data_IF_855395605929
#
_entry.id   IF_855395605929
#
_cell.length_a   1.000
_cell.length_b   1.000
_cell.length_c   1.000
_cell.angle_alpha   90.00
_cell.angle_beta   90.00
_cell.angle_gamma   90.00
#
_symmetry.space_group_name_H-M   'P 1'
#
loop_
_entity.id
_entity.type
_entity.pdbx_description
1 polymer ?
#
# COMPACT_ATOMS: atom_id res chain seq x y z
N UNK A 1 23.41 49.91 21.78
CA UNK A 1 23.79 48.79 21.32
C UNK A 1 22.68 47.89 20.88
N UNK A 2 22.10 47.87 19.45
CA UNK A 2 21.20 47.23 19.01
C UNK A 2 21.41 45.62 18.70
N UNK A 3 20.91 45.03 20.17
CA UNK A 3 21.11 43.43 20.38
C UNK A 3 20.15 43.17 19.20
N UNK A 4 20.26 42.71 17.80
CA UNK A 4 19.79 41.65 16.90
C UNK A 4 20.08 40.73 17.73
N UNK A 5 18.90 40.25 18.14
CA UNK A 5 18.49 38.67 19.03
C UNK A 5 18.69 37.89 17.65
N UNK A 6 19.67 36.70 17.76
CA UNK A 6 20.07 35.98 16.71
C UNK A 6 18.99 35.34 16.66
N UNK A 7 18.24 35.52 15.47
CA UNK A 7 17.12 34.69 15.03
C UNK A 7 17.61 33.39 14.43
N UNK A 8 16.66 32.82 14.78
CA UNK A 8 16.71 31.11 14.45
C UNK A 8 16.98 30.97 13.37
N UNK A 9 16.67 31.58 12.28
CA UNK A 9 16.56 31.81 10.98
C UNK A 9 18.31 32.05 10.37
N UNK A 10 18.99 32.68 11.30
CA UNK A 10 20.78 33.24 11.00
C UNK A 10 21.74 31.67 11.34
N UNK A 11 20.79 30.92 12.08
CA UNK A 11 21.57 29.29 12.22
C UNK A 11 22.07 29.07 10.83
N UNK A 12 23.83 28.40 11.21
CA UNK A 12 24.09 27.59 9.81
C UNK A 12 22.84 26.35 10.10
N UNK A 13 22.82 25.68 8.68
CA UNK A 13 21.98 24.35 8.63
C UNK A 13 22.10 23.05 10.06
N UNK A 14 23.56 23.00 9.52
CA UNK A 14 23.68 21.14 10.80
C UNK A 14 23.50 22.02 12.48
N UNK A 15 23.51 23.33 12.62
CA UNK A 15 22.76 23.47 13.92
C UNK A 15 21.62 23.36 13.64
N UNK A 16 20.73 23.85 12.95
CA UNK A 16 19.29 23.28 13.19
C UNK A 16 18.72 21.74 13.20
N UNK A 17 20.06 21.52 12.04
CA UNK A 17 19.71 19.68 12.08
C UNK A 17 20.23 19.15 13.83
N UNK A 18 20.91 19.34 14.50
CA UNK A 18 21.28 19.29 15.69
C UNK A 18 20.30 19.20 16.91
N UNK A 19 19.64 20.55 16.52
CA UNK A 19 18.45 21.12 17.26
C UNK A 19 17.58 19.98 16.93
N UNK A 20 17.12 19.83 15.89
CA UNK A 20 15.92 18.73 15.41
C UNK A 20 15.94 17.34 16.06
N UNK A 21 17.52 17.08 15.72
CA UNK A 21 17.93 15.50 16.54
C UNK A 21 17.86 15.46 17.74
N UNK A 22 18.10 16.79 18.58
CA UNK A 22 17.68 16.17 20.22
C UNK A 22 16.53 16.70 20.75
N UNK A 23 15.42 17.76 20.04
CA UNK A 23 14.52 17.92 20.41
C UNK A 23 13.46 16.57 19.75
N UNK A 24 13.47 16.05 18.76
CA UNK A 24 12.96 15.26 18.18
C UNK A 24 11.31 15.33 17.86
N UNK A 25 11.32 16.54 18.00
CA UNK A 25 10.20 17.20 17.64
C UNK A 25 9.01 17.18 16.42
N UNK A 26 8.07 17.03 16.25
CA UNK A 26 7.09 17.00 15.06
C UNK A 26 6.44 18.28 14.30
N UNK A 27 6.62 19.16 15.42
CA UNK A 27 6.12 20.43 15.38
C UNK A 27 6.54 21.12 14.22
N UNK A 28 8.16 21.54 14.77
CA UNK A 28 9.35 22.33 14.65
C UNK A 28 9.58 22.57 13.36
N UNK A 29 9.33 21.46 12.49
CA UNK A 29 9.48 21.78 10.74
C UNK A 29 7.87 22.46 10.46
N UNK A 30 7.15 22.82 11.10
CA UNK A 30 5.80 23.76 10.92
C UNK A 30 5.83 24.80 11.19
N UNK A 31 6.86 25.05 12.25
CA UNK A 31 6.63 26.45 13.26
C UNK A 31 7.11 27.44 12.44
N UNK A 32 7.80 27.28 11.35
CA UNK A 32 8.28 28.12 10.47
C UNK A 32 8.43 28.13 8.65
N UNK A 33 8.25 28.62 7.63
CA UNK A 33 8.59 28.29 6.46
C UNK A 33 10.06 27.63 6.30
N UNK A 34 10.86 28.67 6.77
CA UNK A 34 12.34 28.43 6.56
C UNK A 34 12.59 26.82 7.26
N UNK A 35 12.37 26.47 8.24
CA UNK A 35 12.53 25.11 9.35
C UNK A 35 11.52 23.88 7.87
N UNK A 36 10.43 24.75 8.13
CA UNK A 36 10.08 23.44 6.63
C UNK A 36 10.72 23.07 5.36
N UNK A 37 11.15 24.21 4.16
CA UNK A 37 11.98 24.08 3.25
C UNK A 37 13.58 23.35 4.08
N UNK A 38 14.05 23.89 4.90
CA UNK A 38 15.62 23.64 5.17
C UNK A 38 15.36 21.81 5.59
N UNK A 39 14.50 21.21 6.56
CA UNK A 39 14.33 19.76 6.99
C UNK A 39 13.75 19.23 5.96
N UNK A 40 12.73 19.61 5.10
CA UNK A 40 12.37 19.19 3.30
C UNK A 40 13.56 18.90 2.71
N UNK A 41 14.83 19.74 2.35
CA UNK A 41 15.66 19.27 2.08
C UNK A 41 17.18 18.57 2.24
N UNK A 42 16.81 18.04 4.12
CA UNK A 42 17.85 17.61 4.54
C UNK A 42 18.27 16.01 4.17
N UNK A 43 19.37 15.81 4.19
CA UNK A 43 20.27 14.54 3.41
C UNK A 43 19.46 13.40 4.31
N UNK A 44 19.35 12.29 3.60
CA UNK A 44 18.80 10.96 3.64
C UNK A 44 19.59 10.57 5.19
N UNK A 45 20.60 10.65 5.46
CA UNK A 45 21.23 10.76 6.79
C UNK A 45 20.90 11.11 8.19
N UNK A 46 20.41 12.45 7.91
CA UNK A 46 20.03 13.09 9.16
C UNK A 46 18.68 12.40 9.31
N UNK A 47 17.28 12.22 8.34
CA UNK A 47 16.56 11.80 8.05
C UNK A 47 16.34 10.67 8.45
N UNK A 48 17.31 9.61 9.02
CA UNK A 48 17.83 7.83 8.84
C UNK A 48 17.78 8.32 10.80
N UNK A 49 18.39 9.33 11.53
CA UNK A 49 18.68 9.86 12.22
C UNK A 49 17.19 10.00 13.07
N UNK A 50 16.95 10.90 12.78
CA UNK A 50 15.59 11.64 13.25
C UNK A 50 14.75 10.69 13.57
N UNK A 51 14.41 9.87 12.05
CA UNK A 51 13.87 8.41 12.93
C UNK A 51 13.63 7.70 12.98
N UNK A 52 14.58 7.07 13.40
CA UNK A 52 15.83 6.27 14.64
C UNK A 52 15.29 6.59 15.98
N UNK A 53 15.94 8.20 16.05
CA UNK A 53 15.62 8.81 17.39
C UNK A 53 14.06 8.74 17.72
N UNK A 54 13.35 9.32 17.03
CA UNK A 54 12.05 9.18 17.40
C UNK A 54 11.26 7.62 17.50
N UNK A 55 11.99 6.88 16.99
CA UNK A 55 11.36 5.26 17.63
C UNK A 55 12.21 4.67 18.48
N UNK A 56 13.33 4.84 19.01
CA UNK A 56 14.30 4.34 19.72
C UNK A 56 13.90 5.51 21.13
N UNK A 57 13.44 6.74 21.15
CA UNK A 57 13.54 7.48 22.73
C UNK A 57 12.65 6.80 23.47
N UNK A 58 11.78 6.29 23.54
CA UNK A 58 10.93 5.29 24.95
C UNK A 58 11.35 3.69 25.05
N UNK A 59 12.61 3.29 24.53
CA UNK A 59 12.42 1.69 24.38
C UNK A 59 14.16 2.02 24.80
N UNK A 60 14.86 1.35 25.49
CA UNK A 60 16.17 0.89 25.47
C UNK A 60 16.69 -0.21 24.82
N UNK A 61 15.48 -0.80 24.12
CA UNK A 61 15.70 -1.99 22.91
C UNK A 61 15.21 -1.56 21.58
N UNK A 62 14.87 -2.66 20.81
CA UNK A 62 14.48 -2.69 19.63
C UNK A 62 12.85 -2.83 20.14
N UNK A 63 11.74 -1.87 19.52
CA UNK A 63 10.57 -1.92 19.62
C UNK A 63 10.29 -3.03 18.91
N UNK A 64 9.33 -4.61 19.23
CA UNK A 64 8.56 -5.25 18.22
C UNK A 64 8.06 -5.03 17.05
N UNK A 65 7.66 -3.53 16.98
CA UNK A 65 6.67 -2.95 15.61
C UNK A 65 7.81 -1.57 15.49
N UNK A 66 8.98 -2.10 15.62
CA UNK A 66 10.00 -1.30 14.86
C UNK A 66 10.01 -1.00 13.35
N UNK A 67 9.85 -1.71 12.40
CA UNK A 67 9.95 -1.47 10.98
C UNK A 67 8.42 -1.16 10.85
N UNK A 68 7.36 -1.55 11.55
CA UNK A 68 5.94 -0.60 11.25
C UNK A 68 6.30 0.91 11.62
N UNK A 69 6.87 1.15 12.83
CA UNK A 69 6.92 2.46 13.19
C UNK A 69 7.77 3.63 12.22
N UNK A 70 8.95 3.21 11.73
CA UNK A 70 9.91 3.28 10.94
C UNK A 70 8.95 3.71 9.65
N UNK A 71 8.43 2.64 8.87
CA UNK A 71 7.92 3.22 7.31
C UNK A 71 6.55 4.15 7.38
N UNK A 72 5.78 4.25 8.90
CA UNK A 72 5.06 5.16 8.68
C UNK A 72 5.21 6.57 8.27
N UNK A 73 6.64 6.75 8.79
CA UNK A 73 7.18 8.61 8.47
C UNK A 73 7.16 8.18 7.04
N UNK A 74 6.74 9.42 6.55
CA UNK A 74 7.15 10.20 5.09
C UNK A 74 7.91 10.56 4.51
N UNK A 75 9.43 10.37 5.43
CA UNK A 75 10.56 10.55 5.34
C UNK A 75 11.15 9.34 4.97
N UNK A 76 10.52 8.38 5.34
CA UNK A 76 11.54 7.29 4.91
C UNK A 76 10.84 6.68 3.40
N UNK A 77 12.65 7.17 2.43
CA UNK A 77 12.22 6.61 1.57
C UNK A 77 13.08 5.57 1.03
N UNK A 78 13.57 4.64 -0.07
CA UNK A 78 14.14 3.48 -0.18
C UNK A 78 15.61 3.75 0.59
N UNK A 79 16.57 4.86 0.30
CA UNK A 79 17.80 5.41 0.56
C UNK A 79 17.95 5.68 1.99
N UNK A 80 16.74 6.41 2.50
CA UNK A 80 16.11 6.15 4.12
C UNK A 80 16.16 5.10 4.78
N UNK A 81 15.49 3.95 4.31
CA UNK A 81 15.39 2.81 4.76
C UNK A 81 16.51 2.18 4.92
N UNK A 82 17.47 2.20 3.19
CA UNK A 82 18.65 1.52 3.62
C UNK A 82 19.91 1.82 4.25
N UNK A 83 19.87 2.95 5.04
CA UNK A 83 20.96 3.35 5.76
C UNK A 83 19.87 2.79 7.21
N UNK A 84 19.00 2.93 7.57
CA UNK A 84 18.19 2.35 8.72
C UNK A 84 18.78 1.05 9.05
N UNK A 85 18.71 0.05 8.10
CA UNK A 85 18.78 -1.05 7.93
C UNK A 85 20.02 -1.65 8.04
N UNK A 86 21.19 -0.87 7.82
CA UNK A 86 22.73 -0.95 7.64
C UNK A 86 22.92 -0.34 9.14
N UNK A 87 21.96 0.22 9.98
CA UNK A 87 22.65 0.43 11.37
C UNK A 87 21.86 -0.33 12.36
N UNK A 88 20.66 -0.70 12.02
CA UNK A 88 20.04 -1.80 12.79
C UNK A 88 19.75 -3.42 12.38
N UNK A 89 21.13 -3.93 11.68
CA UNK A 89 21.44 -5.47 11.17
C UNK A 89 20.79 -6.42 12.58
N UNK A 90 21.17 -6.06 13.81
CA UNK A 90 20.62 -6.49 15.20
C UNK A 90 19.10 -6.65 14.86
N UNK A 91 18.09 -5.53 14.46
CA UNK A 91 16.96 -5.69 14.77
C UNK A 91 16.57 -6.76 14.05
N UNK A 92 16.85 -7.64 12.95
CA UNK A 92 16.44 -8.07 11.68
C UNK A 92 15.52 -9.53 12.82
N UNK A 93 16.41 -9.77 14.00
CA UNK A 93 15.49 -10.87 14.84
C UNK A 93 14.14 -11.04 14.78
N UNK A 94 13.27 -9.39 14.82
CA UNK A 94 12.51 -8.77 15.32
C UNK A 94 11.16 -9.75 14.28
N UNK A 95 10.35 -11.06 15.25
CA UNK A 95 9.32 -11.51 14.51
C UNK A 95 8.28 -11.22 14.27
N UNK A 96 7.87 -9.57 14.85
CA UNK A 96 6.29 -9.45 14.25
C UNK A 96 6.01 -9.07 12.91
N UNK A 97 5.17 -9.18 12.90
CA UNK A 97 4.63 -8.73 11.12
C UNK A 97 4.18 -7.14 11.24
N UNK A 98 4.68 -6.57 9.93
CA UNK A 98 5.28 -5.18 9.80
C UNK A 98 3.95 -4.79 8.69
N UNK A 99 3.25 -4.36 9.25
CA UNK A 99 1.69 -3.61 8.96
C UNK A 99 2.22 -2.52 7.57
N UNK A 100 1.52 -2.75 6.52
CA UNK A 100 1.81 -1.64 5.93
C UNK A 100 0.73 -0.28 5.35
N UNK A 101 2.14 0.92 5.20
CA UNK A 101 1.28 1.87 5.77
C UNK A 101 0.06 3.15 4.74
N UNK A 102 -0.84 3.40 5.13
CA UNK A 102 -2.37 3.67 4.19
C UNK A 102 -1.55 4.63 3.83
N UNK A 103 -0.65 5.70 3.64
CA UNK A 103 -0.33 6.89 3.27
C UNK A 103 0.72 6.63 2.16
N UNK A 104 0.58 5.33 1.47
CA UNK A 104 1.73 5.24 0.65
C UNK A 104 0.22 4.80 -1.02
N UNK A 105 -1.02 4.57 -0.33
CA UNK A 105 -2.26 4.30 -1.36
C UNK A 105 -3.27 5.59 -1.53
N UNK A 106 -2.75 6.22 -0.53
CA UNK A 106 -4.06 7.69 -0.25
C UNK A 106 -4.24 8.72 -1.58
N UNK A 107 -2.49 8.87 -2.26
CA UNK A 107 -2.68 9.38 -3.46
C UNK A 107 -3.21 8.98 -4.56
N UNK A 108 -3.21 7.53 -4.38
CA UNK A 108 -4.02 6.90 -5.39
C UNK A 108 -5.34 7.60 -5.88
N UNK A 109 -6.23 7.75 -5.03
CA UNK A 109 -7.07 8.50 -5.31
C UNK A 109 -7.19 9.59 -5.39
N UNK A 110 -6.70 10.47 -5.42
CA UNK A 110 -6.55 11.82 -6.31
C UNK A 110 -6.06 11.93 -7.67
N UNK A 111 -5.68 10.78 -8.03
CA UNK A 111 -5.27 10.68 -9.47
C UNK A 111 -6.31 10.35 -10.64
N UNK A 112 -6.88 11.03 -11.42
CA UNK A 112 -7.32 10.49 -12.29
C UNK A 112 -7.24 9.20 -12.90
N UNK A 113 -7.84 8.54 -13.54
CA UNK A 113 -7.95 7.13 -13.95
C UNK A 113 -6.74 7.09 -14.36
N UNK A 114 -5.84 6.22 -13.91
CA UNK A 114 -4.06 5.99 -14.73
C UNK A 114 -4.20 6.10 -16.09
N UNK A 115 -3.73 7.07 -16.96
CA UNK A 115 -3.47 7.33 -18.13
C UNK A 115 -2.86 5.94 -18.55
N UNK A 116 -2.80 5.39 -19.79
CA UNK A 116 -2.41 4.39 -20.49
C UNK A 116 -0.15 3.78 -20.66
N UNK A 117 -0.07 4.93 -19.66
CA UNK A 117 1.42 5.53 -19.06
C UNK A 117 2.05 4.69 -17.66
N UNK A 118 1.31 4.41 -16.89
CA UNK A 118 1.91 3.87 -15.67
C UNK A 118 2.40 3.09 -15.86
N UNK A 119 3.67 3.01 -15.15
CA UNK A 119 4.75 2.53 -15.55
C UNK A 119 5.54 2.06 -14.11
N UNK A 120 6.15 0.42 -13.83
CA UNK A 120 7.15 -0.24 -12.97
C UNK A 120 7.93 1.06 -12.14
N UNK A 121 8.49 2.04 -12.71
CA UNK A 121 9.21 3.40 -12.35
C UNK A 121 8.11 4.42 -11.05
N UNK A 122 6.90 4.20 -11.23
CA UNK A 122 6.06 5.03 -10.66
C UNK A 122 5.22 4.54 -9.24
N UNK A 123 5.71 5.46 -8.41
CA UNK A 123 5.30 5.35 -6.84
C UNK A 123 3.80 4.47 -6.51
N UNK A 124 3.97 3.63 -5.76
CA UNK A 124 4.63 3.07 -5.36
C UNK A 124 5.28 1.86 -5.30
N UNK A 125 4.82 1.44 -6.80
CA UNK A 125 6.07 0.15 -7.19
C UNK A 125 7.50 -0.06 -6.73
N UNK A 126 8.07 0.50 -6.71
CA UNK A 126 9.63 0.43 -6.32
C UNK A 126 9.94 0.48 -5.31
N UNK A 127 9.35 1.32 -3.95
CA UNK A 127 9.24 1.18 -2.96
C UNK A 127 8.45 0.03 -2.12
N UNK A 128 7.48 -0.58 -2.78
CA UNK A 128 7.10 -1.35 -2.31
C UNK A 128 7.52 -2.89 -2.46
N UNK A 129 8.16 -3.07 -3.67
CA UNK A 129 9.43 -4.06 -3.70
C UNK A 129 10.68 -4.00 -2.79
N UNK A 130 11.08 -2.76 -2.91
CA UNK A 130 11.89 -2.32 -1.90
C UNK A 130 11.79 -2.94 -0.12
N UNK A 131 10.55 -2.23 -0.14
CA UNK A 131 10.00 -2.66 1.39
C UNK A 131 10.16 -4.07 1.93
N UNK A 132 9.67 -4.95 0.41
CA UNK A 132 9.31 -6.40 0.56
C UNK A 132 10.93 -7.13 0.80
N UNK A 133 11.80 -6.36 0.28
CA UNK A 133 13.25 -6.92 0.44
C UNK A 133 13.70 -6.28 1.59
N UNK A 134 13.43 -5.65 2.07
CA UNK A 134 14.51 -5.03 3.12
C UNK A 134 13.58 -5.13 4.77
N UNK A 135 11.99 -5.48 4.56
CA UNK A 135 11.13 -5.63 6.12
C UNK A 135 11.05 -7.23 6.43
N UNK A 136 10.87 -7.77 7.04
CA UNK A 136 10.79 -8.63 7.51
C UNK A 136 9.08 -8.59 7.84
N UNK A 137 8.68 -9.87 7.44
CA UNK A 137 7.06 -10.06 7.35
C UNK A 137 5.99 -9.07 7.19
N UNK A 138 6.44 -8.35 6.05
CA UNK A 138 5.81 -7.08 5.51
C UNK A 138 4.39 -7.55 5.09
N UNK A 139 3.17 -7.38 5.94
CA UNK A 139 1.79 -7.36 6.03
C UNK A 139 0.97 -6.86 4.80
N UNK A 140 0.70 -6.74 3.58
CA UNK A 140 0.25 -6.25 2.35
C UNK A 140 -1.50 -6.52 2.97
N UNK A 141 -1.80 -7.08 3.59
CA UNK A 141 -3.34 -7.16 3.86
C UNK A 141 -3.80 -6.50 4.78
N UNK A 142 -3.00 -5.61 5.68
CA UNK A 142 -3.29 -4.87 7.02
C UNK A 142 -4.26 -3.62 6.22
N UNK A 143 -4.60 -3.50 7.31
CA UNK A 143 -6.26 -2.95 7.38
C UNK A 143 -7.39 -3.23 6.84
N UNK A 144 -6.95 -4.75 6.95
CA UNK A 144 -8.37 -5.23 6.08
C UNK A 144 -8.10 -5.31 4.34
N UNK A 145 -6.99 -5.83 3.49
CA UNK A 145 -6.62 -5.07 2.34
C UNK A 145 -6.91 -3.99 1.88
N UNK A 146 -6.16 -2.52 2.86
CA UNK A 146 -6.72 -1.43 2.24
C UNK A 146 -5.55 -1.39 0.93
N UNK A 147 -4.73 -1.69 0.96
CA UNK A 147 -3.74 -1.07 -0.11
C UNK A 147 -4.12 -2.36 -1.72
N UNK A 148 -4.71 -3.45 -1.62
CA UNK A 148 -5.66 -4.16 -2.91
C UNK A 148 -6.44 -3.39 -3.49
N UNK A 149 -7.23 -2.95 -2.24
CA UNK A 149 -8.39 -2.07 -2.61
C UNK A 149 -8.89 -0.84 -3.61
N UNK A 150 -7.91 -0.41 -2.85
CA UNK A 150 -7.36 1.11 -3.58
C UNK A 150 -6.64 1.23 -4.79
N UNK A 151 -5.62 -0.12 -5.36
CA UNK A 151 -5.52 -0.34 -6.33
C UNK A 151 -6.10 -0.44 -7.11
N UNK A 152 -7.25 -1.50 -6.90
CA UNK A 152 -8.29 -2.03 -7.90
C UNK A 152 -9.29 -0.77 -8.22
N UNK A 153 -9.94 0.16 -7.15
CA UNK A 153 -10.47 1.30 -6.91
C UNK A 153 -10.09 2.12 -8.26
N UNK A 154 -8.87 2.43 -8.37
CA UNK A 154 -8.20 3.20 -9.27
C UNK A 154 -7.50 2.37 -10.72
N UNK A 155 -7.86 1.21 -10.90
CA UNK A 155 -7.73 0.55 -11.82
C UNK A 155 -6.01 0.73 -12.71
N UNK A 156 -5.76 0.46 -11.57
CA UNK A 156 -3.82 0.17 -11.44
C UNK A 156 -3.33 -1.10 -11.47
N UNK A 157 -3.34 -1.75 -12.75
CA UNK A 157 -2.82 -2.86 -13.21
C UNK A 157 -2.09 -3.51 -12.64
N UNK A 158 -0.86 -2.59 -13.11
CA UNK A 158 0.70 -3.50 -12.50
C UNK A 158 0.33 -3.13 -11.27
N UNK A 159 0.04 -2.42 -10.24
CA UNK A 159 0.37 -2.34 -9.04
C UNK A 159 -0.77 -3.31 -8.53
N UNK A 160 -2.04 -3.82 -8.91
CA UNK A 160 -2.58 -5.03 -8.64
C UNK A 160 -1.87 -6.02 -8.60
N UNK A 161 -1.26 -6.11 -10.23
CA UNK A 161 -0.74 -7.52 -10.20
C UNK A 161 0.90 -7.83 -9.88
N UNK A 162 1.61 -6.49 -8.82
CA UNK A 162 2.72 -6.47 -8.10
C UNK A 162 2.40 -6.76 -6.82
N UNK A 163 1.32 -6.23 -5.93
CA UNK A 163 0.35 -6.81 -4.45
C UNK A 163 -0.07 -8.23 -4.41
N UNK A 164 -0.53 -8.72 -5.39
CA UNK A 164 -0.82 -10.19 -5.70
C UNK A 164 0.09 -10.83 -5.72
N UNK A 165 1.30 -10.52 -6.26
CA UNK A 165 2.87 -11.41 -6.67
C UNK A 165 3.24 -10.99 -5.52
N UNK A 166 3.16 -10.35 -4.75
CA UNK A 166 4.08 -10.18 -2.96
C UNK A 166 2.78 -10.87 -2.01
N UNK A 167 2.02 -11.77 -2.25
CA UNK A 167 0.98 -12.15 -1.29
C UNK A 167 -0.14 -11.31 -0.90
N UNK A 168 -0.72 -10.16 -1.21
CA UNK A 168 -1.52 -9.41 -0.80
C UNK A 168 -2.93 -10.61 -1.08
N UNK A 169 -3.69 -10.38 -0.62
CA UNK A 169 -5.28 -11.65 -0.37
C UNK A 169 -6.33 -11.06 -0.57
N UNK A 170 -6.99 -11.06 -1.84
CA UNK A 170 -8.22 -10.70 -2.58
C UNK A 170 -8.86 -10.96 -1.57
N UNK A 171 -9.25 -11.94 -0.77
CA UNK A 171 -10.32 -12.18 0.21
C UNK A 171 -10.21 -11.13 1.15
N UNK A 172 -9.73 -10.33 1.24
CA UNK A 172 -10.06 -9.70 3.15
C UNK A 172 -10.93 -8.81 2.30
N UNK A 173 -11.39 -8.44 3.59
CA UNK A 173 -13.01 -7.91 3.85
C UNK A 173 -13.99 -8.46 3.20
N UNK A 174 -14.28 -9.09 2.92
CA UNK A 174 -15.01 -10.21 2.48
C UNK A 174 -14.94 -10.26 0.99
N UNK A 175 -14.09 -10.50 0.41
CA UNK A 175 -13.89 -10.13 -0.86
C UNK A 175 -13.97 -8.28 -1.63
N UNK A 176 -14.02 -7.64 -1.07
CA UNK A 176 -14.10 -5.78 -1.11
C UNK A 176 -13.39 -5.42 -2.66
N UNK A 177 -12.36 -5.93 -2.90
CA UNK A 177 -11.42 -5.43 -3.86
C UNK A 177 -12.09 -6.07 -5.30
N UNK A 178 -12.56 -7.67 -5.40
CA UNK A 178 -13.56 -7.96 -6.20
C UNK A 178 -14.78 -7.37 -6.28
N UNK A 179 -15.06 -7.07 -5.49
CA UNK A 179 -16.57 -6.51 -5.35
C UNK A 179 -16.56 -5.19 -6.11
N UNK A 180 -15.30 -4.52 -5.64
CA UNK A 180 -15.05 -2.92 -6.62
C UNK A 180 -14.56 -3.47 -8.02
N UNK A 181 -14.55 -4.10 -8.86
CA UNK A 181 -14.03 -4.75 -9.70
C UNK A 181 -15.34 -5.02 -10.41
N UNK A 182 -16.25 -5.77 -9.81
CA UNK A 182 -17.67 -5.91 -10.39
C UNK A 182 -18.65 -5.19 -10.37
N UNK A 183 -18.16 -3.68 -9.93
CA UNK A 183 -19.45 -2.47 -10.04
C UNK A 183 -18.44 -2.00 -10.87
N UNK A 184 -17.34 -1.95 -11.35
CA UNK A 184 -16.42 -1.02 -12.17
C UNK A 184 -17.04 -1.67 -13.78
N UNK A 185 -17.85 -2.93 -13.78
CA UNK A 185 -17.78 -4.26 -15.15
C UNK A 185 -17.00 -4.01 -15.57
N UNK A 186 -15.57 -4.57 -15.02
CA UNK A 186 -14.28 -4.74 -15.25
C UNK A 186 -14.11 -6.50 -15.64
N UNK A 187 -14.25 -7.00 -16.11
CA UNK A 187 -14.40 -8.63 -15.91
C UNK A 187 -12.80 -8.87 -16.60
N UNK A 188 -12.15 -7.93 -17.19
CA UNK A 188 -10.49 -8.83 -17.10
C UNK A 188 -10.01 -8.43 -15.32
N UNK A 189 -10.36 -7.53 -14.79
CA UNK A 189 -10.03 -7.40 -13.30
C UNK A 189 -10.22 -8.18 -12.87
N UNK A 190 -11.65 -8.23 -12.84
CA UNK A 190 -12.25 -9.77 -11.81
C UNK A 190 -11.38 -11.08 -12.09
N UNK A 191 -11.05 -11.43 -13.24
CA UNK A 191 -10.64 -12.34 -13.60
C UNK A 191 -9.21 -12.65 -12.98
N UNK A 192 -8.31 -11.23 -13.12
CA UNK A 192 -7.27 -10.65 -12.33
C UNK A 192 -6.95 -11.08 -11.05
N UNK A 193 -8.31 -10.92 -10.22
CA UNK A 193 -8.35 -10.86 -8.73
C UNK A 193 -8.53 -12.42 -8.63
N UNK A 194 -9.11 -12.93 -9.29
CA UNK A 194 -9.92 -14.07 -8.67
C UNK A 194 -8.82 -15.40 -9.29
N UNK A 195 -8.47 -15.32 -10.75
CA UNK A 195 -7.86 -16.11 -11.44
C UNK A 195 -6.44 -15.96 -11.27
N UNK A 196 -5.19 -16.95 -10.73
CA UNK A 196 -4.02 -17.04 -10.82
C UNK A 196 -3.52 -17.58 -11.93
N UNK A 197 -2.55 -15.90 -12.29
CA UNK A 197 -1.74 -16.17 -13.45
C UNK A 197 -2.47 -15.17 -15.05
N UNK A 198 -3.65 -15.16 -14.45
CA UNK A 198 -4.37 -13.73 -15.44
C UNK A 198 -4.00 -13.24 -16.07
N UNK A 199 -3.78 -13.57 -17.75
CA UNK A 199 -2.74 -12.39 -18.31
C UNK A 199 -1.57 -12.78 -18.56
N UNK A 200 -0.72 -13.56 -17.72
CA UNK A 200 0.29 -13.84 -17.65
C UNK A 200 0.57 -14.72 -19.06
N UNK A 201 1.95 -14.46 -19.58
CA UNK A 201 2.18 -15.48 -21.00
C UNK A 201 3.45 -16.01 -20.59
N UNK A 202 2.63 -17.45 -19.64
CA UNK A 202 3.32 -18.74 -18.74
C UNK A 202 3.71 -19.31 -20.34
N UNK A 203 4.53 -19.01 -20.70
CA UNK A 203 5.45 -20.37 -22.07
C UNK A 203 5.49 -21.68 -20.95
N UNK A 204 5.15 -22.24 -20.27
CA UNK A 204 5.68 -23.47 -19.52
C UNK A 204 4.88 -24.71 -20.22
N UNK A 205 4.95 -25.81 -20.15
CA UNK A 205 4.96 -27.14 -20.74
C UNK A 205 3.66 -27.38 -19.57
N UNK A 206 2.32 -27.14 -19.89
CA UNK A 206 0.92 -27.41 -19.46
C UNK A 206 0.85 -26.35 -18.30
N UNK A 207 -0.30 -25.17 -18.47
CA UNK A 207 -0.82 -24.77 -17.15
C UNK A 207 -1.29 -25.70 -16.03
N UNK A 208 -0.60 -25.82 -15.42
CA UNK A 208 -0.85 -27.03 -14.51
C UNK A 208 -2.30 -25.64 -13.63
N UNK A 209 -3.51 -26.06 -13.56
CA UNK A 209 -4.54 -25.63 -12.77
C UNK A 209 -5.21 -25.36 -11.57
N UNK A 210 -4.16 -24.29 -11.23
CA UNK A 210 -3.90 -23.58 -9.70
C UNK A 210 -5.63 -23.14 -9.32
N UNK A 211 -5.83 -23.64 -8.56
CA UNK A 211 -7.22 -23.21 -8.03
C UNK A 211 -7.19 -21.74 -7.86
N UNK A 212 -8.47 -21.22 -7.92
CA UNK A 212 -8.77 -20.06 -7.67
C UNK A 212 -8.55 -18.71 -6.38
N UNK A 213 -7.85 -17.58 -6.26
CA UNK A 213 -7.60 -17.23 -5.26
C UNK A 213 -9.24 -16.98 -4.32
N UNK A 214 -10.21 -17.17 -5.23
CA UNK A 214 -11.51 -17.01 -3.92
C UNK A 214 -12.48 -18.04 -5.09
N UNK A 215 -12.77 -18.54 -3.96
CA UNK A 215 -13.74 -19.49 -4.52
C UNK A 215 -14.95 -18.60 -4.57
N UNK A 216 -15.59 -18.29 -5.77
CA UNK A 216 -16.44 -17.41 -5.25
C UNK A 216 -18.12 -17.50 -4.90
N UNK A 217 -17.94 -18.94 -5.16
CA UNK A 217 -19.56 -19.59 -4.45
C UNK A 217 -19.51 -19.33 -2.70
N UNK A 218 -18.67 -19.28 -2.25
CA UNK A 218 -18.76 -18.44 -0.72
C UNK A 218 -19.17 -16.93 -0.84
N UNK A 219 -19.17 -16.02 -1.73
CA UNK A 219 -19.02 -14.60 -2.24
C UNK A 219 -20.54 -14.45 -2.88
N UNK A 220 -21.99 -14.51 -2.44
CA UNK A 220 -23.35 -14.21 -3.21
C UNK A 220 -23.04 -13.12 -3.68
N UNK A 221 -22.88 -12.23 -2.69
CA UNK A 221 -22.46 -10.54 -2.91
C UNK A 221 -22.23 -10.03 -3.73
N UNK A 222 -21.09 -10.94 -4.84
CA UNK A 222 -20.41 -10.84 -5.63
C UNK A 222 -21.71 -10.67 -7.40
N UNK A 223 -22.65 -11.96 -7.24
CA UNK A 223 -23.54 -12.13 -8.18
C UNK A 223 -24.23 -11.39 -7.84
N UNK A 224 -25.06 -10.73 -6.69
CA UNK A 224 -26.13 -9.78 -6.72
C UNK A 224 -25.37 -8.32 -7.30
N UNK A 225 -24.17 -7.76 -6.56
CA UNK A 225 -23.91 -6.78 -7.45
C UNK A 225 -23.53 -6.75 -8.94
N UNK A 226 -22.81 -7.81 -9.66
CA UNK A 226 -23.12 -7.90 -11.16
C UNK A 226 -24.40 -7.80 -11.81
N UNK A 227 -25.73 -8.47 -10.77
CA UNK A 227 -26.90 -8.29 -11.44
C UNK A 227 -27.40 -6.82 -11.01
N UNK A 228 -27.31 -6.49 -10.31
CA UNK A 228 -27.41 -4.55 -9.76
C UNK A 228 -27.09 -4.03 -10.62
N UNK A 229 -25.64 -3.82 -11.33
CA UNK A 229 -25.08 -3.48 -12.20
C UNK A 229 -24.72 -3.52 -13.25
N UNK A 230 -25.61 -4.55 -14.15
CA UNK A 230 -26.34 -5.65 -15.16
C UNK A 230 -24.58 -5.38 -15.94
N UNK A 231 -23.87 -6.08 -15.62
CA UNK A 231 -22.89 -6.92 -15.66
C UNK A 231 -22.84 -8.17 -16.40
N UNK A 232 -23.37 -8.25 -17.20
CA UNK A 232 -24.44 -9.60 -17.98
C UNK A 232 -22.96 -10.78 -18.02
N UNK A 233 -21.37 -10.03 -18.74
CA UNK A 233 -20.79 -11.03 -18.85
C UNK A 233 -19.82 -11.48 -17.71
N UNK A 234 -19.75 -10.50 -16.23
CA UNK A 234 -19.49 -11.12 -14.75
C UNK A 234 -20.40 -11.87 -14.12
N UNK A 235 -21.96 -11.98 -14.38
CA UNK A 235 -22.73 -12.71 -14.37
C UNK A 235 -22.36 -14.11 -14.79
N UNK A 236 -21.85 -14.21 -16.02
CA UNK A 236 -22.24 -15.35 -16.45
C UNK A 236 -20.81 -16.07 -16.19
N UNK A 237 -19.64 -15.20 -15.64
CA UNK A 237 -18.42 -15.74 -15.00
C UNK A 237 -18.43 -16.30 -13.90
N UNK A 238 -19.32 -15.46 -13.30
CA UNK A 238 -19.57 -15.99 -11.33
C UNK A 238 -20.13 -17.71 -11.50
N UNK A 239 -21.50 -17.66 -12.21
CA UNK A 239 -21.99 -18.63 -12.59
C UNK A 239 -21.02 -19.75 -13.10
N UNK A 240 -20.12 -19.61 -13.95
CA UNK A 240 -19.26 -20.84 -14.65
C UNK A 240 -18.23 -20.98 -13.56
N UNK A 241 -17.77 -20.19 -12.01
CA UNK A 241 -17.43 -20.27 -11.22
C UNK A 241 -17.98 -21.11 -10.05
N UNK A 242 -19.65 -21.35 -10.14
CA UNK A 242 -20.64 -22.22 -9.64
C UNK A 242 -21.40 -21.06 -8.52
N UNK A 243 -20.64 -19.93 -8.49
CA UNK A 243 -22.30 -18.71 -7.76
C UNK A 243 -23.51 -19.05 -8.05
N UNK A 244 -24.41 -19.65 -7.03
CA UNK A 244 -25.73 -19.80 -7.52
C UNK A 244 -26.30 -18.41 -6.90
N UNK A 245 -27.46 -18.01 -7.48
CA UNK A 245 -28.00 -16.63 -7.11
C UNK A 245 -29.06 -17.22 -6.13
N UNK A 246 -28.97 -16.42 -5.09
CA UNK A 246 -30.17 -16.51 -3.80
C UNK A 246 -31.36 -16.22 -4.62
N UNK A 247 -32.65 -16.05 -4.32
CA UNK A 247 -34.10 -15.62 -4.33
C UNK A 247 -34.40 -14.24 -4.82
N UNK A 248 -33.54 -13.53 -3.98
CA UNK A 248 -33.54 -11.99 -4.04
C UNK A 248 -33.44 -11.55 -5.40
N UNK A 249 -31.40 -12.34 -5.84
CA UNK A 249 -30.87 -12.23 -7.06
C UNK A 249 -31.79 -12.57 -8.37
N UNK A 250 -32.23 -13.69 -8.09
CA UNK A 250 -33.37 -14.07 -9.43
C UNK A 250 -34.28 -13.21 -9.85
N UNK A 251 -35.04 -12.24 -8.30
CA UNK A 251 -36.03 -11.18 -8.69
C UNK A 251 -35.77 -10.20 -9.27
N UNK A 252 -34.28 -9.84 -9.31
CA UNK A 252 -33.58 -8.62 -9.88
C UNK A 252 -33.24 -8.95 -11.24
N UNK A 253 -32.73 -10.16 -11.75
CA UNK A 253 -32.68 -10.66 -12.82
C UNK A 253 -34.05 -10.89 -13.59
N UNK A 254 -35.06 -10.84 -13.42
CA UNK A 254 -36.28 -10.88 -14.21
C UNK A 254 -36.69 -9.71 -14.21
N UNK A 255 -36.56 -8.66 -13.63
CA UNK A 255 -37.05 -7.42 -13.47
C UNK A 255 -36.07 -6.74 -14.49
N UNK A 256 -34.58 -7.07 -14.80
CA UNK A 256 -34.03 -6.71 -16.11
C UNK A 256 -34.15 -6.32 -16.90
N UNK A 257 -35.33 -7.51 -17.95
CA UNK A 257 -35.90 -7.39 -19.06
C UNK A 257 -36.86 -6.45 -20.03
#
# INVERSE_FOLDING_TARGET
MNYRGSKLEQLPVELLYEIQLFALSESLPYSSRLLYDTFNASPNSFRAQYILGRVLRLSPSWPPEFYSRVIRFRLCSSQVLDIICDRCADATGLSQTTDIPRHLFQHLLRLKKPSSQWTEADHPLPYLRHLHQKVPNLNLNAHSGYALAMAVHGGFVQLIQCLLALGADPRRKNGLSVLIAVRNKNLPLVRLLVEPGYGQNINGPKKRKIADRIQCERYPELLKAAVKCDARDIVDYLRQKGCVPDMETLGLMHNSH
#
